data_IF_013655200516
#
_entry.id   IF_013655200516
#
_cell.length_a   1.000
_cell.length_b   1.000
_cell.length_c   1.000
_cell.angle_alpha   90.00
_cell.angle_beta   90.00
_cell.angle_gamma   90.00
#
_symmetry.space_group_name_H-M   'P 1'
#
loop_
_entity.id
_entity.type
_entity.pdbx_description
1 polymer ?
#
# COMPACT_ATOMS: atom_id res chain seq x y z
N UNK A 1 6.75 -10.80 6.98
CA UNK A 1 6.87 -10.63 5.84
C UNK A 1 7.44 -9.23 5.43
N UNK A 2 8.15 -8.76 4.38
CA UNK A 2 7.72 -7.19 4.00
C UNK A 2 7.34 -7.35 2.07
N UNK A 3 6.85 -6.39 2.30
CA UNK A 3 6.38 -5.69 0.83
C UNK A 3 7.17 -5.22 0.39
N UNK A 4 8.00 -4.52 -0.83
CA UNK A 4 8.51 -3.21 -1.14
C UNK A 4 8.01 -3.36 -2.40
N UNK A 5 8.36 -1.80 -2.71
CA UNK A 5 7.69 -0.93 -3.56
C UNK A 5 8.39 -0.39 -4.36
N UNK A 6 8.76 0.19 -5.35
CA UNK A 6 9.55 0.83 -6.40
C UNK A 6 11.06 -0.33 -6.93
N UNK A 7 10.43 -1.51 -6.25
CA UNK A 7 11.39 -2.52 -6.27
C UNK A 7 12.07 -2.66 -7.53
N UNK A 8 12.52 -2.32 -8.45
CA UNK A 8 12.89 -2.05 -9.61
C UNK A 8 13.80 -3.13 -10.25
N UNK A 9 14.74 -3.48 -9.22
CA UNK A 9 16.22 -4.03 -9.35
C UNK A 9 16.10 -5.38 -8.16
N UNK A 10 15.75 -6.41 -8.56
CA UNK A 10 15.90 -7.71 -8.24
C UNK A 10 17.69 -8.08 -7.31
N UNK A 11 18.55 -7.69 -8.01
CA UNK A 11 19.92 -7.65 -7.56
C UNK A 11 20.27 -6.81 -6.35
N UNK A 12 19.02 -6.05 -6.05
CA UNK A 12 19.22 -4.88 -4.35
C UNK A 12 17.83 -5.92 -3.50
N UNK A 13 16.98 -6.38 -3.57
CA UNK A 13 16.09 -7.08 -3.52
C UNK A 13 17.21 -8.55 -2.84
N UNK A 14 17.45 -9.10 -3.86
CA UNK A 14 18.32 -10.27 -3.71
C UNK A 14 19.46 -9.72 -2.00
N UNK A 15 20.38 -8.74 -2.35
CA UNK A 15 20.91 -8.66 -1.24
C UNK A 15 20.43 -8.46 0.34
N UNK A 16 19.63 -7.82 0.31
CA UNK A 16 18.65 -7.05 1.32
C UNK A 16 18.03 -8.45 1.83
N UNK A 17 17.36 -9.35 1.07
CA UNK A 17 16.79 -10.77 1.51
C UNK A 17 17.80 -11.50 1.99
N UNK A 18 19.05 -11.41 1.83
CA UNK A 18 20.30 -11.80 2.25
C UNK A 18 20.61 -11.62 3.57
N UNK A 19 20.99 -10.10 3.64
CA UNK A 19 21.81 -9.14 4.35
C UNK A 19 20.69 -8.95 6.14
N UNK A 20 19.12 -9.24 5.52
CA UNK A 20 18.24 -9.45 6.83
C UNK A 20 17.86 -10.64 7.55
N UNK A 21 17.89 -11.69 6.46
CA UNK A 21 17.90 -13.05 6.68
C UNK A 21 16.30 -13.78 6.29
N UNK A 22 16.10 -12.71 5.57
CA UNK A 22 14.52 -13.10 5.02
C UNK A 22 14.88 -14.39 3.44
N UNK A 23 14.74 -15.37 3.44
CA UNK A 23 15.16 -16.12 2.84
C UNK A 23 14.18 -16.52 1.60
N UNK A 24 12.66 -16.33 1.54
CA UNK A 24 11.95 -16.69 0.82
C UNK A 24 11.63 -15.19 0.41
N UNK A 25 12.08 -14.60 -1.02
CA UNK A 25 11.42 -13.78 -1.58
C UNK A 25 11.45 -13.50 -3.15
N UNK A 26 10.56 -12.77 -3.91
CA UNK A 26 10.55 -12.41 -5.42
C UNK A 26 10.84 -11.10 -5.45
N UNK A 27 10.99 -11.23 -6.68
CA UNK A 27 11.24 -9.71 -7.14
C UNK A 27 11.35 -9.84 -8.93
N UNK A 28 11.29 -8.64 -9.70
CA UNK A 28 11.44 -8.93 -11.26
C UNK A 28 11.74 -7.65 -11.92
N UNK A 29 12.63 -7.72 -12.06
CA UNK A 29 13.43 -6.37 -13.36
C UNK A 29 12.57 -5.60 -13.67
N UNK A 30 12.13 -4.40 -13.95
CA UNK A 30 11.34 -3.14 -14.31
C UNK A 30 9.90 -3.55 -13.51
N UNK A 31 9.96 -4.69 -12.48
CA UNK A 31 8.46 -4.41 -12.14
C UNK A 31 8.61 -3.20 -10.25
N UNK A 32 7.46 -3.07 -9.83
CA UNK A 32 7.25 -2.09 -9.29
C UNK A 32 7.48 -2.67 -7.67
N UNK A 33 6.97 -3.97 -7.58
CA UNK A 33 6.71 -4.98 -6.73
C UNK A 33 7.34 -5.96 -6.19
N UNK A 34 7.80 -5.99 -5.17
CA UNK A 34 8.84 -7.46 -4.56
C UNK A 34 8.37 -7.74 -3.35
N UNK A 35 8.68 -8.81 -2.47
CA UNK A 35 8.47 -9.02 -1.43
C UNK A 35 9.36 -10.18 -0.72
N UNK A 36 9.88 -10.15 0.48
CA UNK A 36 10.73 -10.59 1.44
C UNK A 36 10.02 -11.16 2.21
N UNK A 37 10.55 -12.55 2.86
CA UNK A 37 9.85 -13.21 4.35
C UNK A 37 11.11 -13.97 4.97
N UNK A 38 10.81 -14.26 6.14
CA UNK A 38 11.38 -15.45 6.64
C UNK A 38 10.94 -16.34 6.86
N UNK A 39 9.50 -16.58 6.88
CA UNK A 39 8.50 -17.97 7.10
C UNK A 39 8.53 -18.32 5.18
N UNK A 40 8.41 -19.47 5.15
CA UNK A 40 7.82 -20.09 3.82
C UNK A 40 6.47 -19.61 3.10
N UNK A 41 6.75 -18.88 2.19
CA UNK A 41 5.60 -18.95 0.77
C UNK A 41 4.93 -20.20 0.10
N UNK A 42 3.60 -20.03 0.32
CA UNK A 42 2.90 -21.54 -0.10
C UNK A 42 3.05 -20.84 -1.76
N UNK A 43 2.55 -19.86 -1.96
CA UNK A 43 2.33 -19.50 -3.33
C UNK A 43 2.30 -18.03 -3.75
N UNK A 44 2.97 -17.25 -4.62
CA UNK A 44 2.52 -16.27 -4.86
C UNK A 44 1.96 -15.83 -6.46
N UNK A 45 1.09 -14.82 -6.55
CA UNK A 45 1.56 -14.68 -8.39
C UNK A 45 1.46 -12.48 -8.21
N UNK A 46 1.88 -12.17 -9.44
CA UNK A 46 1.27 -10.98 -9.89
C UNK A 46 0.93 -10.76 -10.73
N UNK A 47 -0.42 -10.03 -10.27
CA UNK A 47 -1.68 -9.95 -11.18
C UNK A 47 -1.60 -8.20 -12.17
N UNK A 48 -1.28 -8.45 -13.23
CA UNK A 48 -1.57 -6.80 -13.97
C UNK A 48 -2.56 -7.10 -14.99
N UNK A 49 -3.78 -6.09 -14.12
CA UNK A 49 -5.10 -5.47 -15.18
C UNK A 49 -4.14 -5.07 -16.32
N UNK A 50 -5.43 -5.26 -17.51
CA UNK A 50 -5.19 -4.85 -18.57
C UNK A 50 -4.87 -3.11 -18.34
N UNK A 51 -4.31 -2.41 -19.68
CA UNK A 51 -4.15 -0.92 -19.73
C UNK A 51 -3.31 -0.33 -18.01
N UNK A 52 -3.21 -1.63 -16.53
CA UNK A 52 -2.72 -1.34 -15.20
C UNK A 52 -1.11 -0.71 -16.09
N UNK A 53 -0.35 0.57 -15.08
CA UNK A 53 0.94 0.64 -15.10
C UNK A 53 1.70 -0.38 -14.17
N UNK A 54 1.06 -0.57 -13.36
CA UNK A 54 1.32 -1.63 -12.12
C UNK A 54 0.59 -2.82 -12.21
N UNK A 55 1.40 -3.92 -11.14
CA UNK A 55 1.09 -5.10 -11.35
C UNK A 55 0.48 -5.09 -9.48
N UNK A 56 -0.38 -5.75 -8.92
CA UNK A 56 -0.64 -5.83 -7.31
C UNK A 56 0.01 -7.52 -7.57
N UNK A 57 0.56 -7.44 -6.00
CA UNK A 57 1.44 -8.78 -5.50
C UNK A 57 0.22 -9.87 -4.46
N UNK A 58 -0.09 -11.16 -5.15
CA UNK A 58 -0.66 -11.76 -3.98
C UNK A 58 -0.19 -12.59 -3.54
N UNK A 59 0.53 -12.90 -1.89
CA UNK A 59 1.13 -13.88 -1.33
C UNK A 59 0.22 -14.92 -0.98
N UNK A 60 0.74 -15.64 -0.39
CA UNK A 60 -0.27 -17.21 0.54
C UNK A 60 1.14 -16.98 0.93
N UNK A 61 1.58 -16.76 2.54
CA UNK A 61 2.24 -17.37 3.10
C UNK A 61 2.13 -19.32 4.01
N UNK A 62 3.03 -19.18 3.94
CA UNK A 62 2.45 -20.99 4.13
C UNK A 62 2.33 -21.47 5.74
N UNK A 63 2.52 -20.21 6.97
CA UNK A 63 2.04 -20.46 8.33
C UNK A 63 1.25 -19.70 8.89
N UNK A 64 0.38 -19.10 7.87
CA UNK A 64 -0.85 -18.47 8.76
C UNK A 64 -1.98 -18.70 7.40
N UNK A 65 -3.27 -18.22 7.58
CA UNK A 65 -4.38 -18.18 6.53
C UNK A 65 -4.49 -17.13 6.26
N UNK A 66 -3.32 -15.89 6.51
CA UNK A 66 -3.49 -14.81 6.06
C UNK A 66 -2.96 -14.24 4.55
N UNK A 67 -3.66 -13.84 3.59
CA UNK A 67 -3.48 -13.77 2.47
C UNK A 67 -3.15 -11.99 2.55
N UNK A 68 -1.72 -11.98 1.80
CA UNK A 68 -1.39 -10.14 1.51
C UNK A 68 -1.12 -9.92 -0.09
N UNK A 69 -1.99 -8.91 0.04
CA UNK A 69 -1.95 -7.94 -1.68
C UNK A 69 -1.38 -7.16 -1.54
N UNK A 70 0.09 -7.35 -2.56
CA UNK A 70 0.53 -5.58 -2.30
C UNK A 70 0.44 -4.82 -3.51
N UNK A 71 0.19 -3.84 -2.84
CA UNK A 71 -0.45 -2.32 -4.19
C UNK A 71 0.32 -1.56 -3.73
N UNK A 72 0.15 -0.94 -5.55
CA UNK A 72 1.19 -0.13 -5.68
C UNK A 72 0.39 0.92 -6.59
N UNK A 73 -0.05 1.90 -6.78
CA UNK A 73 -1.33 2.36 -7.76
C UNK A 73 -0.38 3.28 -8.29
N UNK A 74 -1.03 3.84 -9.64
CA UNK A 74 -0.62 4.86 -10.30
C UNK A 74 -0.43 6.41 -9.72
N UNK A 75 0.41 7.23 -9.33
CA UNK A 75 1.24 8.27 -8.63
C UNK A 75 0.36 9.15 -9.53
N UNK A 76 0.23 10.27 -8.60
CA UNK A 76 0.29 11.98 -9.05
C UNK A 76 -1.30 12.02 -9.06
N UNK A 77 -1.77 13.37 -8.85
CA UNK A 77 -2.81 14.08 -7.73
C UNK A 77 -3.47 14.65 -9.15
N UNK A 78 -3.60 13.90 -10.00
CA UNK A 78 -4.56 14.56 -11.33
C UNK A 78 -5.90 13.70 -11.28
N UNK A 79 -6.89 14.47 -12.10
CA UNK A 79 -8.03 13.64 -12.39
C UNK A 79 -8.05 12.56 -13.07
N UNK A 80 -6.90 12.21 -14.38
CA UNK A 80 -7.10 11.10 -15.25
C UNK A 80 -6.14 10.20 -14.13
N UNK A 81 -5.53 10.01 -13.46
CA UNK A 81 -4.50 9.34 -12.24
C UNK A 81 -5.57 8.78 -11.53
N UNK A 82 -6.57 9.72 -11.26
CA UNK A 82 -8.04 8.91 -9.95
C UNK A 82 -8.14 7.56 -10.60
N UNK A 83 -8.77 8.26 -11.82
CA UNK A 83 -9.50 7.39 -12.36
C UNK A 83 -8.85 6.28 -13.13
N UNK A 84 -7.32 5.97 -13.21
CA UNK A 84 -6.62 5.00 -13.96
C UNK A 84 -6.59 4.26 -12.33
N UNK A 85 -6.57 4.75 -11.15
CA UNK A 85 -6.43 4.14 -9.65
C UNK A 85 -7.77 3.25 -8.83
N UNK A 86 -8.72 3.90 -9.71
CA UNK A 86 -9.85 3.43 -9.85
C UNK A 86 -10.17 1.74 -10.72
N UNK A 87 -9.22 2.23 -12.22
CA UNK A 87 -9.66 0.79 -13.04
C UNK A 87 -8.85 -0.18 -11.96
N UNK A 88 -7.66 0.50 -11.80
CA UNK A 88 -6.65 -0.71 -11.24
C UNK A 88 -6.90 -1.28 -9.94
N UNK A 89 -7.87 -0.46 -9.05
CA UNK A 89 -8.33 -0.88 -7.89
C UNK A 89 -9.62 -2.15 -7.81
N UNK A 90 -10.28 -1.57 -8.97
CA UNK A 90 -11.30 -2.37 -9.43
C UNK A 90 -11.16 -3.57 -9.75
N UNK A 91 -9.93 -3.66 -10.52
CA UNK A 91 -9.65 -5.17 -10.89
C UNK A 91 -8.52 -6.05 -9.87
N UNK A 92 -8.24 -5.12 -8.67
CA UNK A 92 -7.86 -5.40 -7.54
C UNK A 92 -9.01 -6.57 -6.89
N UNK A 93 -9.89 -5.96 -6.47
CA UNK A 93 -10.83 -5.99 -5.80
C UNK A 93 -11.81 -7.14 -6.36
N UNK A 94 -11.81 -7.28 -7.19
CA UNK A 94 -12.70 -8.62 -8.52
C UNK A 94 -11.85 -10.11 -8.68
N UNK A 95 -10.23 -9.64 -8.57
CA UNK A 95 -9.18 -10.95 -8.06
C UNK A 95 -9.39 -11.19 -6.68
N UNK A 96 -9.57 -10.24 -5.87
CA UNK A 96 -9.13 -10.49 -4.09
C UNK A 96 -10.96 -11.45 -3.88
N UNK A 97 -11.80 -11.24 -4.97
CA UNK A 97 -13.36 -11.57 -4.57
C UNK A 97 -13.27 -12.99 -4.28
N UNK A 98 -11.95 -13.76 -5.04
CA UNK A 98 -12.36 -15.35 -4.96
C UNK A 98 -12.00 -15.51 -3.53
N UNK A 99 -11.06 -14.58 -2.38
CA UNK A 99 -10.89 -14.81 -1.08
C UNK A 99 -11.07 -13.79 -0.11
N UNK A 100 -12.83 -13.10 -0.52
CA UNK A 100 -13.07 -12.55 0.52
C UNK A 100 -13.49 -13.21 1.40
N UNK A 101 -14.23 -14.41 1.51
CA UNK A 101 -14.36 -15.14 2.54
C UNK A 101 -12.97 -15.12 3.38
N UNK A 102 -12.37 -15.15 3.30
CA UNK A 102 -10.83 -15.58 4.00
C UNK A 102 -10.06 -14.61 4.38
N UNK A 103 -9.27 -14.41 5.41
CA UNK A 103 -8.41 -13.15 5.82
C UNK A 103 -7.65 -12.47 4.80
N UNK A 104 -7.88 -11.53 5.01
CA UNK A 104 -6.35 -11.00 4.10
C UNK A 104 -6.53 -9.48 3.96
N UNK A 105 -4.91 -8.80 3.86
CA UNK A 105 -4.78 -7.88 3.87
C UNK A 105 -4.69 -7.12 2.66
N UNK A 106 -4.73 -5.69 2.07
CA UNK A 106 -5.08 -4.99 1.38
C UNK A 106 -3.40 -3.86 1.66
N UNK A 107 -1.91 -3.82 1.30
CA UNK A 107 -1.17 -3.27 2.05
C UNK A 107 -0.59 -2.69 0.84
N UNK A 108 -0.23 -1.00 1.44
CA UNK A 108 1.27 -0.81 0.03
C UNK A 108 1.08 0.96 -0.38
N UNK A 109 1.26 1.31 -1.20
CA UNK A 109 1.39 2.72 -1.85
C UNK A 109 0.02 2.89 -2.38
N UNK A 110 -0.97 3.66 -1.95
CA UNK A 110 -2.56 3.41 -2.85
C UNK A 110 -2.23 5.02 -3.59
N UNK A 111 -1.22 5.64 -3.59
CA UNK A 111 -0.76 7.34 -4.05
C UNK A 111 -2.49 8.61 -3.64
N UNK A 112 -2.85 7.92 -3.13
CA UNK A 112 -3.94 9.34 -3.17
C UNK A 112 -4.38 9.09 -1.51
N UNK A 113 -5.39 10.13 -0.94
CA UNK A 113 -5.45 10.32 0.30
C UNK A 113 -7.09 9.87 0.73
N UNK A 114 -7.28 9.58 1.80
CA UNK A 114 -8.88 9.08 2.47
C UNK A 114 -9.36 10.08 2.79
N UNK A 115 -11.00 9.95 2.73
CA UNK A 115 -11.98 10.81 2.85
C UNK A 115 -11.66 11.18 4.76
N UNK A 116 -11.56 12.62 4.58
CA UNK A 116 -11.19 12.63 6.09
C UNK A 116 -9.99 13.36 6.56
N UNK A 117 -8.91 12.76 5.86
CA UNK A 117 -7.50 12.81 6.09
C UNK A 117 -7.63 14.40 5.48
N UNK A 118 -6.26 14.96 6.93
CA UNK A 118 -6.37 16.12 6.59
C UNK A 118 -4.84 16.59 5.73
N UNK A 119 -4.70 17.61 4.50
CA UNK A 119 -4.28 17.58 3.51
C UNK A 119 -3.90 19.13 3.23
N UNK A 120 -2.88 19.85 3.01
CA UNK A 120 -2.81 21.00 3.19
C UNK A 120 -1.83 21.31 1.25
N UNK A 121 -3.10 21.44 0.37
CA UNK A 121 -2.24 21.48 -1.14
C UNK A 121 -1.04 22.32 -0.87
N UNK A 122 -0.60 23.68 -0.29
CA UNK A 122 -0.15 24.43 -0.70
C UNK A 122 1.52 23.74 -0.24
N UNK A 123 1.76 22.69 0.40
CA UNK A 123 3.10 22.21 0.61
C UNK A 123 3.53 21.14 -0.62
N UNK A 124 2.46 20.98 -1.56
CA UNK A 124 2.81 20.31 -2.87
C UNK A 124 3.92 21.21 -3.64
N UNK A 125 4.61 20.48 -3.95
CA UNK A 125 5.61 20.90 -5.24
C UNK A 125 4.79 21.75 -6.14
N UNK A 126 5.40 22.69 -6.98
CA UNK A 126 4.23 23.64 -7.44
C UNK A 126 4.15 23.21 -9.10
N UNK A 127 5.05 22.15 -9.24
CA UNK A 127 4.64 21.33 -10.36
C UNK A 127 3.08 20.39 -10.06
N UNK A 128 2.83 19.95 -8.79
CA UNK A 128 1.50 19.19 -8.53
C UNK A 128 0.27 20.02 -8.00
N UNK A 129 0.92 21.20 -7.59
CA UNK A 129 -0.17 21.95 -7.40
C UNK A 129 -0.80 22.96 -8.32
N UNK A 130 -0.35 22.88 -9.12
CA UNK A 130 -0.57 23.63 -10.60
C UNK A 130 -1.72 22.08 -11.61
N UNK A 131 -0.84 20.63 -11.44
CA UNK A 131 -2.07 19.55 -11.35
C UNK A 131 -3.14 19.34 -10.77
N UNK A 132 -2.88 19.85 -9.76
CA UNK A 132 -4.13 19.95 -9.37
C UNK A 132 -5.57 20.99 -9.27
N UNK A 133 -4.18 22.09 -9.44
CA UNK A 133 -5.64 23.26 -10.27
C UNK A 133 -6.27 23.13 -11.46
N UNK A 134 -5.22 22.46 -12.47
CA UNK A 134 -5.89 21.98 -13.44
C UNK A 134 -6.94 21.37 -13.54
N UNK A 135 -7.05 19.64 -12.07
CA UNK A 135 -8.03 18.74 -12.02
C UNK A 135 -9.09 19.78 -11.35
N UNK A 136 -9.09 20.68 -11.32
CA UNK A 136 -10.47 21.52 -10.76
C UNK A 136 -10.11 21.65 -8.26
N UNK A 137 -8.82 21.97 -8.53
CA UNK A 137 -8.59 22.50 -7.39
C UNK A 137 -8.52 21.94 -6.01
N UNK A 138 -9.33 20.92 -6.06
CA UNK A 138 -8.83 19.52 -5.10
C UNK A 138 -8.39 18.65 -5.15
N UNK A 139 -8.17 17.52 -4.40
CA UNK A 139 -7.72 16.34 -4.28
C UNK A 139 -8.82 15.65 -4.43
N UNK A 140 -8.88 14.70 -5.20
CA UNK A 140 -10.21 13.05 -5.41
C UNK A 140 -9.70 12.13 -4.35
N UNK A 141 -10.45 11.59 -3.28
CA UNK A 141 -10.31 10.58 -2.61
C UNK A 141 -11.35 9.33 -2.79
N UNK A 142 -12.24 9.14 -4.12
CA UNK A 142 -12.93 8.60 -4.79
C UNK A 142 -12.05 6.68 -4.45
N UNK A 143 -10.87 6.66 -4.80
CA UNK A 143 -10.12 5.36 -4.64
C UNK A 143 -10.29 4.73 -3.25
N UNK A 144 -10.25 5.16 -2.42
CA UNK A 144 -10.01 4.94 -0.92
C UNK A 144 -11.40 5.01 -0.57
N UNK A 145 -12.55 5.85 -1.09
CA UNK A 145 -14.33 5.50 -0.61
C UNK A 145 -14.34 4.33 -1.44
N UNK A 146 -13.70 4.21 -2.14
CA UNK A 146 -13.89 2.72 -2.81
C UNK A 146 -13.51 1.65 -1.95
N UNK A 147 -12.62 1.51 -2.02
CA UNK A 147 -12.06 0.49 -0.99
C UNK A 147 -12.93 0.30 0.01
N UNK A 148 -13.48 1.19 1.12
CA UNK A 148 -13.90 1.44 2.41
C UNK A 148 -15.64 0.86 2.07
N UNK A 149 -15.95 1.29 0.53
CA UNK A 149 -17.25 1.14 0.29
C UNK A 149 -17.78 -0.49 -0.04
N UNK A 150 -16.43 -1.04 -0.33
CA UNK A 150 -16.42 -2.21 -0.38
C UNK A 150 -16.20 -3.43 0.58
N UNK A 151 -16.01 -2.83 1.96
CA UNK A 151 -16.56 -3.67 3.43
C UNK A 151 -15.18 -3.55 4.30
N UNK A 152 -14.50 -2.56 3.51
CA UNK A 152 -12.71 -2.60 4.31
C UNK A 152 -12.74 -1.67 5.14
N UNK A 153 -11.90 -1.88 5.93
CA UNK A 153 -11.36 -1.06 7.53
C UNK A 153 -9.77 -0.68 7.04
N UNK A 154 -9.53 0.71 7.22
CA UNK A 154 -8.61 1.33 7.64
C UNK A 154 -8.05 0.78 8.60
N UNK A 155 -6.87 -0.07 8.88
CA UNK A 155 -6.37 -0.19 9.98
C UNK A 155 -5.52 0.59 10.94
N UNK A 156 -4.63 1.44 10.22
CA UNK A 156 -4.37 2.59 10.74
C UNK A 156 -5.36 3.44 11.55
N UNK A 157 -6.27 4.06 11.06
CA UNK A 157 -7.27 5.26 11.43
C UNK A 157 -8.21 4.07 12.32
N UNK A 158 -8.53 3.03 12.19
CA UNK A 158 -9.55 2.46 12.75
C UNK A 158 -8.67 2.20 14.46
N UNK A 159 -6.92 2.63 14.61
CA UNK A 159 -6.61 1.88 16.34
C UNK A 159 -5.80 3.29 16.40
N UNK A 160 -5.75 4.31 15.41
CA UNK A 160 -5.53 5.83 15.52
C UNK A 160 -6.26 6.66 15.44
N UNK A 161 -7.21 7.06 15.46
CA UNK A 161 -8.24 8.09 14.74
C UNK A 161 -7.96 9.60 14.99
N UNK A 162 -6.96 10.12 15.56
CA UNK A 162 -6.53 10.68 15.93
C UNK A 162 -5.10 11.36 15.49
N UNK A 163 -4.59 10.15 14.86
CA UNK A 163 -2.98 10.54 14.32
C UNK A 163 -2.89 10.79 12.91
N UNK A 164 -2.64 11.55 12.33
CA UNK A 164 -2.90 12.13 11.00
C UNK A 164 -1.93 11.27 10.20
N UNK A 165 -1.38 10.55 10.60
CA UNK A 165 -0.45 9.36 9.55
C UNK A 165 0.53 9.25 8.50
N UNK A 166 0.90 10.74 8.18
CA UNK A 166 1.44 10.72 7.09
C UNK A 166 2.91 10.08 7.22
N UNK A 167 2.75 9.91 5.74
CA UNK A 167 4.00 8.81 5.44
C UNK A 167 4.76 9.13 4.18
N UNK A 168 4.40 10.17 4.00
CA UNK A 168 5.45 10.90 2.71
C UNK A 168 5.34 12.44 3.00
N UNK A 169 6.22 13.28 2.55
CA UNK A 169 8.23 12.95 2.68
C UNK A 169 8.39 12.77 3.89
N UNK A 170 9.56 12.03 4.19
CA UNK A 170 10.56 11.27 5.11
C UNK A 170 10.96 12.54 5.89
N UNK A 171 11.39 13.61 5.34
CA UNK A 171 12.39 14.45 5.96
C UNK A 171 11.07 15.58 6.39
N UNK A 172 9.87 16.09 5.67
CA UNK A 172 8.49 16.52 6.02
C UNK A 172 7.60 15.87 6.02
N UNK A 173 6.88 15.02 6.86
CA UNK A 173 5.75 14.48 6.58
C UNK A 173 4.69 14.86 6.68
N UNK A 174 3.70 14.94 5.52
CA UNK A 174 2.32 16.02 5.52
C UNK A 174 1.54 15.17 4.86
N UNK A 175 1.57 13.91 4.11
CA UNK A 175 0.10 13.19 3.60
C UNK A 175 0.74 11.74 3.77
N UNK A 176 -0.80 11.49 3.86
CA UNK A 176 -0.17 9.86 4.45
C UNK A 176 -0.94 9.12 2.79
N UNK A 177 -0.27 8.55 2.04
CA UNK A 177 -0.07 7.33 0.70
C UNK A 177 -0.68 5.98 1.02
N UNK A 178 0.28 5.45 2.18
CA UNK A 178 0.70 4.51 2.50
C UNK A 178 -0.83 3.63 3.57
N UNK A 179 -1.30 2.95 3.20
CA UNK A 179 -2.20 2.11 3.82
C UNK A 179 -2.23 0.43 3.71
N UNK A 180 -2.98 0.42 5.18
CA UNK A 180 -3.05 -1.24 5.36
C UNK A 180 -5.08 -1.40 5.87
N UNK A 181 -5.64 -2.34 4.61
CA UNK A 181 -6.82 -2.66 4.73
C UNK A 181 -7.06 -4.07 4.76
N UNK A 182 -8.18 -4.04 5.97
CA UNK A 182 -8.80 -5.33 5.98
C UNK A 182 -9.86 -5.52 5.98
N UNK A 183 -10.28 -6.88 5.79
CA UNK A 183 -12.04 -6.77 5.53
C UNK A 183 -12.90 -6.87 6.90
N UNK A 184 -13.72 -5.97 7.27
CA UNK A 184 -14.26 -5.72 8.58
C UNK A 184 -14.33 -6.27 9.08
N UNK A 185 -15.13 -7.78 8.93
CA UNK A 185 -14.78 -9.20 9.14
C UNK A 185 -13.95 -8.96 10.48
N UNK A 186 -12.49 -9.39 9.82
CA UNK A 186 -11.17 -9.69 10.19
C UNK A 186 -10.79 -8.45 11.14
N UNK A 187 -11.45 -7.19 10.85
CA UNK A 187 -10.31 -5.62 11.42
C UNK A 187 -10.44 -6.41 13.39
N UNK A 188 -11.24 -6.85 14.18
CA UNK A 188 -10.68 -7.42 15.18
C UNK A 188 -9.31 -7.91 15.50
N UNK A 189 -9.07 -8.85 14.51
CA UNK A 189 -7.41 -9.64 14.59
C UNK A 189 -6.42 -8.72 14.14
N UNK A 190 -6.78 -7.55 13.83
CA UNK A 190 -5.74 -6.25 13.61
C UNK A 190 -4.75 -6.15 14.89
N UNK A 191 -3.94 -6.27 15.67
CA UNK A 191 -3.52 -5.95 17.12
C UNK A 191 -2.32 -4.85 16.86
N UNK A 192 -1.52 -4.15 15.87
CA UNK A 192 -1.21 -3.19 15.52
C UNK A 192 -1.05 -3.01 14.47
N UNK A 193 -1.22 -1.24 14.05
CA UNK A 193 -0.89 -0.45 12.54
C UNK A 193 -0.14 0.31 12.63
N UNK A 194 1.35 0.21 12.85
CA UNK A 194 2.30 1.60 12.99
C UNK A 194 3.08 2.23 11.75
N UNK A 195 3.45 3.27 12.22
CA UNK A 195 4.45 4.36 11.11
C UNK A 195 5.45 4.67 11.75
N UNK A 196 6.26 3.48 10.98
CA UNK A 196 7.89 3.12 11.69
C UNK A 196 8.80 4.90 11.40
N UNK A 197 8.97 5.62 12.20
CA UNK A 197 9.60 6.97 12.32
C UNK A 197 10.94 6.65 13.02
N UNK A 198 11.60 5.84 12.43
CA UNK A 198 12.92 5.33 13.25
C UNK A 198 14.20 6.42 12.22
N UNK A 199 14.72 6.94 12.61
CA UNK A 199 15.78 7.72 11.69
C UNK A 199 16.52 7.04 10.57
N UNK A 200 16.75 5.58 10.60
CA UNK A 200 17.17 4.87 9.42
C UNK A 200 16.17 4.75 8.85
N UNK A 201 14.53 4.45 8.65
CA UNK A 201 13.44 4.51 8.13
C UNK A 201 13.43 6.04 6.86
N UNK A 202 13.98 7.10 8.13
CA UNK A 202 13.77 8.64 7.51
C UNK A 202 15.29 8.68 6.18
N UNK A 203 16.29 8.15 6.66
CA UNK A 203 17.43 7.69 5.19
C UNK A 203 17.16 6.75 4.37
N UNK A 204 16.04 6.06 4.42
CA UNK A 204 16.41 4.71 3.15
C UNK A 204 15.19 5.16 2.64
N UNK A 205 14.23 5.52 2.48
CA UNK A 205 12.83 6.13 1.81
C UNK A 205 12.59 7.49 1.82
N UNK A 206 11.78 8.03 0.94
CA UNK A 206 10.87 8.93 0.45
C UNK A 206 9.68 8.82 1.15
N UNK A 207 9.22 7.28 1.77
CA UNK A 207 8.45 6.84 2.49
C UNK A 207 8.17 6.54 4.11
N UNK A 208 7.73 6.39 5.00
CA UNK A 208 7.95 5.73 6.53
C UNK A 208 7.18 4.38 5.82
N UNK A 209 8.13 3.26 6.69
CA UNK A 209 6.84 1.98 6.41
C UNK A 209 6.34 1.90 7.47
N UNK A 210 5.04 1.52 6.88
CA UNK A 210 3.53 1.08 7.88
C UNK A 210 3.94 -0.27 8.24
N UNK A 211 4.09 -0.52 9.57
CA UNK A 211 3.86 -2.24 9.84
C UNK A 211 2.92 -2.38 10.67
N UNK A 212 2.21 -3.48 10.27
CA UNK A 212 0.77 -4.25 10.66
C UNK A 212 0.75 -5.30 11.49
N UNK A 213 0.67 -5.83 12.77
CA UNK A 213 0.48 -7.01 13.12
C UNK A 213 -1.33 -7.99 13.14
N UNK A 214 -1.13 -8.80 12.66
CA UNK A 214 -2.11 -9.61 12.83
C UNK A 214 -2.10 -10.82 13.25
N UNK A 215 -3.61 -11.31 14.05
CA UNK A 215 -3.59 -12.74 14.40
C UNK A 215 -4.11 -14.03 13.59
N UNK A 216 -4.71 -14.93 13.97
CA UNK A 216 -4.88 -15.74 12.98
C UNK A 216 -5.99 -15.41 13.42
N UNK A 217 -7.56 -15.73 12.92
CA UNK A 217 -8.98 -15.57 12.95
C UNK A 217 -9.71 -17.07 14.15
#
# INVERSE_FOLDING_TARGET
>A
MVVLEEATRPDVVERLARDTGMRHWSSKAGKSLAFMSRDSVSSFAAHRPPISRHAFLEIAPATTSWRVFGVHLSAVHAAWTERRRLFELRALLRTVGAHQAGPHILIGDFNTVAPGDIFDIRRLPRRLRALVWLSGGHIRWRTIATVLAAGYVDSFRQLHPDDLGYTLPTPDPHVRLDYAFVPGAFVRHVRSCEIVRAPDAASASDHFPLLVEVEEP
#
